data_IF_533396896281
#
_entry.id   IF_533396896281
#
_cell.length_a   1.000
_cell.length_b   1.000
_cell.length_c   1.000
_cell.angle_alpha   90.00
_cell.angle_beta   90.00
_cell.angle_gamma   90.00
#
_symmetry.space_group_name_H-M   'P 1'
#
loop_
_entity.id
_entity.type
_entity.pdbx_description
1 polymer ?
#
# COMPACT_ATOMS: atom_id res chain seq x y z
N UNK A 1 6.81 -1.95 -16.08
CA UNK A 1 6.05 -3.03 -15.57
C UNK A 1 5.32 -3.78 -16.87
N UNK A 2 5.57 -4.84 -16.94
CA UNK A 2 4.50 -5.24 -18.14
C UNK A 2 3.29 -5.64 -17.48
N UNK A 3 2.33 -5.88 -18.66
CA UNK A 3 1.19 -6.03 -18.32
C UNK A 3 0.93 -7.35 -17.59
N UNK A 4 1.97 -8.35 -17.43
CA UNK A 4 1.55 -9.39 -16.68
C UNK A 4 2.17 -9.37 -15.39
N UNK A 5 3.04 -8.61 -15.31
CA UNK A 5 3.74 -7.98 -13.70
C UNK A 5 2.34 -7.44 -13.23
N UNK A 6 2.22 -6.31 -13.87
CA UNK A 6 1.11 -5.45 -13.16
C UNK A 6 -0.32 -6.39 -12.81
N UNK A 7 -0.94 -7.09 -13.50
CA UNK A 7 -1.99 -8.30 -13.10
C UNK A 7 -1.15 -9.33 -12.19
N UNK A 8 -0.59 -9.77 -11.83
CA UNK A 8 0.35 -10.34 -10.81
C UNK A 8 0.20 -9.91 -9.72
N UNK A 9 1.11 -8.87 -9.96
CA UNK A 9 0.77 -7.39 -8.66
C UNK A 9 -0.32 -7.25 -8.06
N UNK A 10 -1.40 -6.85 -8.97
CA UNK A 10 -2.78 -6.88 -8.60
C UNK A 10 -3.57 -7.88 -7.47
N UNK A 11 -3.37 -9.36 -8.61
CA UNK A 11 -3.70 -10.66 -7.65
C UNK A 11 -2.90 -10.81 -6.39
N UNK A 12 -2.00 -10.50 -5.89
CA UNK A 12 -0.89 -10.30 -5.01
C UNK A 12 -1.41 -9.70 -3.81
N UNK A 13 -2.52 -8.70 -3.98
CA UNK A 13 -3.24 -7.82 -2.88
C UNK A 13 -4.63 -8.53 -2.65
N UNK A 14 -4.82 -9.60 -3.05
CA UNK A 14 -6.04 -10.59 -2.80
C UNK A 14 -6.50 -10.75 -1.28
N UNK A 15 -5.82 -10.42 -0.31
CA UNK A 15 -5.04 -10.71 1.32
C UNK A 15 -5.43 -9.40 1.86
N UNK A 16 -5.17 -8.44 1.24
CA UNK A 16 -4.93 -7.05 1.90
C UNK A 16 -6.81 -6.49 1.94
N UNK A 17 -7.72 -7.04 3.01
CA UNK A 17 -8.84 -6.10 2.70
C UNK A 17 -8.66 -4.78 3.77
N UNK A 18 -7.62 -3.97 2.93
CA UNK A 18 -7.81 -2.67 4.49
C UNK A 18 -8.10 -1.38 3.73
N UNK A 19 -8.59 -0.22 4.41
CA UNK A 19 -8.75 0.61 3.17
C UNK A 19 -8.10 1.38 2.08
N UNK A 20 -6.58 1.67 2.83
CA UNK A 20 -5.60 1.94 1.76
C UNK A 20 -4.93 0.77 0.66
N UNK A 21 -5.14 -0.62 0.77
CA UNK A 21 -5.19 -1.42 -0.30
C UNK A 21 -6.67 -0.63 -1.38
N UNK A 22 -7.77 -0.78 -0.54
CA UNK A 22 -8.72 -0.30 -1.25
C UNK A 22 -8.96 0.41 -2.26
N UNK A 23 -8.66 2.25 -1.96
CA UNK A 23 -8.02 3.46 -2.39
C UNK A 23 -7.01 2.74 -3.45
N UNK A 24 -5.96 2.20 -3.10
CA UNK A 24 -5.40 1.87 -4.72
C UNK A 24 -5.64 1.25 -5.49
N UNK A 25 -6.23 -0.16 -5.64
CA UNK A 25 -7.39 -0.95 -6.25
C UNK A 25 -7.94 -0.10 -7.26
N UNK A 26 -9.09 0.84 -6.47
CA UNK A 26 -9.81 1.99 -6.89
C UNK A 26 -9.18 2.93 -7.91
N UNK A 27 -8.20 3.45 -7.42
CA UNK A 27 -7.13 4.36 -8.59
C UNK A 27 -7.16 3.49 -9.76
N UNK A 28 -6.31 2.25 -9.37
CA UNK A 28 -5.84 1.79 -10.77
C UNK A 28 -6.71 0.99 -11.36
N UNK A 29 -7.73 0.77 -11.27
CA UNK A 29 -9.41 0.37 -12.17
C UNK A 29 -9.57 1.51 -12.76
N UNK A 30 -9.47 2.43 -12.35
CA UNK A 30 -10.10 3.87 -13.14
C UNK A 30 -9.04 4.22 -14.42
N UNK A 31 -7.51 3.81 -14.38
CA UNK A 31 -6.32 4.58 -14.89
C UNK A 31 -5.79 3.04 -15.72
N UNK A 32 -6.05 2.03 -15.31
CA UNK A 32 -5.55 0.83 -16.34
C UNK A 32 -6.07 0.48 -17.76
N UNK A 33 -5.04 0.94 -18.61
CA UNK A 33 -5.47 0.61 -20.30
C UNK A 33 -5.43 -0.91 -20.30
N UNK A 34 -4.88 -1.85 -19.78
CA UNK A 34 -5.03 -3.22 -20.48
C UNK A 34 -6.03 -3.97 -19.40
N UNK A 35 -7.06 -4.52 -20.88
CA UNK A 35 -8.04 -5.55 -19.95
C UNK A 35 -7.56 -6.78 -19.30
N UNK A 36 -6.05 -7.05 -19.16
CA UNK A 36 -6.56 -8.27 -18.44
C UNK A 36 -5.92 -7.35 -17.10
N UNK A 37 -5.27 -6.60 -16.81
CA UNK A 37 -4.66 -6.19 -15.77
C UNK A 37 -5.92 -5.73 -15.00
N UNK A 38 -6.92 -5.16 -15.65
CA UNK A 38 -8.54 -4.58 -15.26
C UNK A 38 -9.06 -5.76 -14.51
N UNK A 39 -8.94 -6.55 -15.21
CA UNK A 39 -9.84 -8.34 -14.90
C UNK A 39 -9.07 -8.48 -13.70
N UNK A 40 -7.66 -8.64 -13.84
CA UNK A 40 -7.13 -8.98 -11.87
C UNK A 40 -7.26 -8.31 -11.08
N UNK A 41 -7.65 -6.95 -11.15
CA UNK A 41 -7.89 -5.71 -9.86
C UNK A 41 -9.27 -6.10 -9.98
N UNK A 42 -10.68 -6.63 -10.67
CA UNK A 42 -11.97 -7.31 -10.14
C UNK A 42 -11.50 -7.90 -9.54
N UNK A 43 -11.08 -8.86 -10.08
CA UNK A 43 -10.97 -10.44 -9.31
C UNK A 43 -10.55 -10.27 -7.75
N UNK A 44 -9.64 -9.29 -7.91
CA UNK A 44 -8.88 -8.97 -6.34
C UNK A 44 -9.64 -8.70 -5.48
N UNK A 45 -10.96 -6.94 -6.04
CA UNK A 45 -11.60 -6.42 -5.54
C UNK A 45 -13.29 -7.96 -5.09
N UNK A 46 -13.26 -8.27 -6.01
CA UNK A 46 -14.12 -9.61 -5.66
C UNK A 46 -13.78 -10.23 -4.55
N UNK A 47 -12.68 -10.84 -4.29
CA UNK A 47 -11.68 -11.60 -2.96
C UNK A 47 -12.11 -11.04 -1.88
N UNK A 48 -11.75 -9.45 -1.68
CA UNK A 48 -12.06 -8.67 -0.56
C UNK A 48 -12.91 -8.60 -0.18
N UNK A 49 -14.49 -8.17 -0.99
CA UNK A 49 -15.74 -8.28 -0.61
C UNK A 49 -15.97 -7.15 -0.30
N UNK A 50 -15.34 -5.94 -0.57
CA UNK A 50 -15.33 -4.82 0.24
C UNK A 50 -16.60 -4.20 -0.55
N UNK A 51 -17.50 -3.89 0.35
CA UNK A 51 -19.00 -2.80 0.07
C UNK A 51 -18.56 -2.09 -0.18
N UNK A 52 -17.45 -0.93 -0.42
CA UNK A 52 -16.92 0.68 -1.15
C UNK A 52 -16.92 0.21 -2.42
N UNK A 53 -16.70 -0.83 -3.04
CA UNK A 53 -16.35 -1.20 -4.73
C UNK A 53 -17.49 -0.85 -4.96
N UNK A 54 -18.68 -1.42 -4.73
CA UNK A 54 -19.71 -1.80 -5.84
C UNK A 54 -20.27 -0.85 -6.60
N UNK A 55 -20.09 0.83 -6.22
CA UNK A 55 -20.16 1.95 -7.20
C UNK A 55 -18.92 1.76 -8.21
N UNK A 56 -18.10 1.87 -7.88
CA UNK A 56 -17.04 1.74 -8.87
C UNK A 56 -16.78 0.78 -9.95
N UNK A 57 -17.32 -0.60 -9.09
CA UNK A 57 -17.40 -1.73 -10.53
C UNK A 57 -18.55 -1.51 -11.25
N UNK A 58 -19.81 -0.85 -10.78
CA UNK A 58 -20.83 -0.45 -11.36
C UNK A 58 -20.62 0.46 -12.75
N UNK A 59 -19.96 1.29 -12.03
CA UNK A 59 -19.56 2.36 -13.30
C UNK A 59 -18.64 1.94 -14.25
N UNK A 60 -17.39 1.10 -13.69
CA UNK A 60 -16.09 0.88 -14.83
C UNK A 60 -17.37 -0.11 -15.59
N UNK A 61 -18.30 -0.98 -15.11
CA UNK A 61 -18.93 -1.95 -16.12
C UNK A 61 -20.11 -1.46 -17.34
N UNK A 62 -20.20 -0.31 -16.90
CA UNK A 62 -21.43 0.97 -17.75
C UNK A 62 -20.34 1.11 -18.75
N UNK A 63 -19.39 1.53 -19.18
CA UNK A 63 -18.18 1.71 -19.88
C UNK A 63 -16.67 0.43 -20.50
N UNK A 64 -17.36 -0.41 -20.19
CA UNK A 64 -15.95 -1.80 -20.42
C UNK A 64 -16.77 -2.31 -21.93
N UNK A 65 -16.12 -2.27 -23.06
CA UNK A 65 -16.25 -2.85 -23.85
C UNK A 65 -15.62 -4.46 -24.10
N UNK A 66 -14.53 -4.90 -23.06
CA UNK A 66 -13.89 -6.25 -22.86
C UNK A 66 -14.96 -7.10 -22.25
N UNK A 67 -15.60 -8.54 -23.31
CA UNK A 67 -16.47 -9.12 -22.90
C UNK A 67 -15.76 -10.14 -21.35
N UNK A 68 -14.75 -10.31 -21.31
CA UNK A 68 -13.93 -10.81 -20.14
C UNK A 68 -13.46 -10.26 -19.02
N UNK A 69 -13.66 -8.68 -19.01
CA UNK A 69 -13.29 -7.68 -17.70
C UNK A 69 -14.78 -7.64 -17.32
N UNK A 70 -15.70 -7.67 -18.28
CA UNK A 70 -17.76 -7.56 -18.29
C UNK A 70 -17.68 -8.88 -17.22
N UNK A 71 -17.31 -10.19 -17.39
CA UNK A 71 -17.68 -11.03 -16.83
C UNK A 71 -17.42 -11.22 -15.31
N UNK A 72 -15.70 -10.59 -14.99
CA UNK A 72 -15.33 -10.71 -14.15
C UNK A 72 -15.87 -9.52 -12.84
N UNK A 73 -15.88 -8.53 -13.74
CA UNK A 73 -16.64 -7.49 -12.87
C UNK A 73 -18.31 -7.43 -12.28
N UNK A 74 -18.83 -8.34 -13.35
CA UNK A 74 -19.98 -9.32 -12.60
C UNK A 74 -19.96 -10.40 -11.74
N UNK A 75 -19.14 -10.89 -11.44
CA UNK A 75 -18.40 -12.01 -10.58
C UNK A 75 -17.92 -11.21 -9.11
N UNK A 76 -17.50 -10.39 -9.27
CA UNK A 76 -17.07 -9.53 -8.46
C UNK A 76 -18.47 -8.87 -7.67
N UNK A 77 -19.10 -8.23 -8.25
CA UNK A 77 -20.20 -7.77 -7.72
C UNK A 77 -21.04 -8.36 -6.88
N UNK A 78 -21.60 -9.99 -7.36
CA UNK A 78 -21.81 -10.67 -7.00
C UNK A 78 -21.70 -11.42 -5.43
N UNK A 79 -20.17 -11.72 -6.01
CA UNK A 79 -19.96 -11.95 -4.50
C UNK A 79 -19.49 -10.61 -3.63
N UNK A 80 -18.99 -9.54 -3.92
CA UNK A 80 -19.32 -8.16 -2.66
C UNK A 80 -21.32 -8.58 -2.48
N UNK A 81 -22.20 -8.69 -2.75
CA UNK A 81 -23.18 -8.72 -2.74
C UNK A 81 -23.84 -9.82 -1.65
N UNK A 82 -22.89 -11.41 -2.03
CA UNK A 82 -22.93 -12.41 -1.24
C UNK A 82 -22.72 -12.03 0.30
N UNK A 83 -21.51 -11.58 0.53
CA UNK A 83 -20.89 -11.56 1.83
C UNK A 83 -20.05 -10.04 1.99
N UNK A 84 -20.67 -8.82 2.15
CA UNK A 84 -20.42 -7.56 2.02
C UNK A 84 -18.93 -7.30 3.44
N UNK A 85 -18.18 -7.07 3.45
CA UNK A 85 -16.98 -6.72 4.43
C UNK A 85 -17.28 -5.32 4.16
N UNK A 86 -17.60 -4.35 5.70
CA UNK A 86 -17.39 -3.24 5.85
C UNK A 86 -15.84 -3.27 6.40
N UNK A 87 -15.04 -2.38 5.90
CA UNK A 87 -13.53 -2.39 6.41
C UNK A 87 -13.93 -0.54 6.76
N UNK A 88 -14.37 -0.88 8.42
CA UNK A 88 -14.33 -0.24 9.33
C UNK A 88 -12.69 0.46 9.28
N UNK A 89 -12.24 1.67 9.48
CA UNK A 89 -10.67 1.79 10.27
C UNK A 89 -10.31 1.07 11.34
N UNK A 90 -9.76 0.08 11.42
CA UNK A 90 -9.56 -0.32 12.67
C UNK A 90 -8.64 0.77 13.07
N UNK A 91 -8.73 0.65 14.78
CA UNK A 91 -7.96 1.65 15.68
C UNK A 91 -6.49 2.05 15.41
N UNK A 92 -6.15 3.34 14.92
CA UNK A 92 -4.81 3.50 14.80
C UNK A 92 -3.87 2.71 15.98
N UNK A 93 -2.85 2.39 15.67
CA UNK A 93 -2.01 2.07 17.23
C UNK A 93 -1.58 3.42 17.61
N UNK A 94 -2.30 3.42 18.84
CA UNK A 94 -1.33 4.57 19.60
C UNK A 94 -0.14 4.91 19.60
N UNK A 95 0.37 5.62 18.43
CA UNK A 95 1.83 5.72 18.60
C UNK A 95 1.62 6.48 20.55
N UNK A 96 2.48 5.82 21.32
CA UNK A 96 2.49 6.25 22.75
C UNK A 96 2.82 7.75 22.32
N UNK A 97 2.22 8.43 22.88
CA UNK A 97 2.30 10.30 22.61
C UNK A 97 2.52 10.63 24.17
N UNK A 98 4.52 10.27 23.89
CA UNK A 98 5.77 10.46 25.20
C UNK A 98 6.63 10.81 24.61
N UNK A 99 6.64 11.92 23.73
CA UNK A 99 7.70 13.18 23.31
C UNK A 99 7.08 14.15 23.23
N UNK A 100 6.46 15.23 23.87
CA UNK A 100 6.16 16.24 23.72
C UNK A 100 7.73 17.32 23.60
N UNK A 101 7.26 18.50 23.06
CA UNK A 101 8.56 18.92 23.06
C UNK A 101 8.26 20.42 21.90
N UNK A 102 7.64 21.15 22.45
CA UNK A 102 6.90 22.55 22.10
C UNK A 102 8.57 23.31 21.80
N UNK A 103 8.53 24.06 20.38
CA UNK A 103 9.26 24.60 20.40
C UNK A 103 8.38 26.11 20.12
N UNK A 104 8.51 26.89 21.12
CA UNK A 104 8.49 28.27 21.42
C UNK A 104 9.49 28.94 22.21
N UNK A 105 10.27 30.41 21.85
CA UNK A 105 11.44 30.92 22.31
C UNK A 105 11.42 30.79 23.57
N UNK A 106 12.83 30.82 24.02
CA UNK A 106 12.62 31.59 25.61
C UNK A 106 14.03 31.18 26.09
N UNK A 107 15.30 31.84 25.55
CA UNK A 107 16.37 32.64 26.70
C UNK A 107 17.35 31.68 27.44
N UNK A 108 18.36 31.87 26.97
CA UNK A 108 19.77 32.23 27.86
C UNK A 108 20.40 31.18 29.12
N UNK A 109 21.29 30.47 28.64
CA UNK A 109 22.59 30.68 29.33
C UNK A 109 23.12 29.51 30.12
N UNK A 110 24.22 29.12 30.24
CA UNK A 110 25.37 28.78 31.22
C UNK A 110 24.84 27.39 32.00
N UNK A 111 25.69 26.59 32.36
CA UNK A 111 27.21 26.71 32.65
C UNK A 111 27.67 24.96 32.90
N UNK A 112 28.39 24.59 31.92
CA UNK A 112 30.08 23.63 32.64
C UNK A 112 30.12 22.76 32.86
N UNK A 113 31.34 22.26 32.43
CA UNK A 113 32.48 20.47 33.10
C UNK A 113 31.06 19.80 33.91
N UNK A 114 32.30 18.34 33.05
CA UNK A 114 32.90 17.53 33.24
C UNK A 114 32.74 15.93 32.86
N UNK A 115 33.52 15.63 32.03
CA UNK A 115 35.00 14.86 32.49
C UNK A 115 34.86 13.29 32.57
N UNK A 116 34.99 12.94 31.06
CA UNK A 116 35.46 11.25 31.20
C UNK A 116 35.35 9.98 30.35
N UNK A 117 36.16 9.90 29.66
CA UNK A 117 36.90 9.03 29.26
C UNK A 117 36.54 7.35 28.80
N UNK A 118 36.82 7.19 27.53
CA UNK A 118 37.29 5.48 26.93
C UNK A 118 36.53 5.28 25.49
N UNK A 119 37.64 6.28 24.85
CA UNK A 119 38.00 4.75 23.99
C UNK A 119 37.27 4.22 23.19
N UNK A 120 37.73 4.54 21.67
CA UNK A 120 38.37 4.01 20.71
C UNK A 120 38.52 2.35 20.52
N UNK A 121 38.25 2.18 19.17
CA UNK A 121 38.28 2.65 17.65
C UNK A 121 37.57 1.79 16.77
N UNK A 122 37.95 1.59 15.61
CA UNK A 122 38.64 1.75 14.42
C UNK A 122 37.78 1.73 13.09
N UNK A 123 38.08 2.43 12.20
CA UNK A 123 36.84 2.52 10.98
C UNK A 123 37.76 2.02 10.02
N UNK A 124 36.56 1.13 8.90
CA UNK A 124 36.91 0.05 8.31
C UNK A 124 38.28 0.07 7.31
N UNK A 125 38.37 -1.32 6.45
CA UNK A 125 38.61 -0.69 4.84
C UNK A 125 37.90 -1.33 4.14
N UNK A 126 37.61 -0.18 2.82
CA UNK A 126 36.72 -0.60 1.54
C UNK A 126 38.16 -1.95 0.86
N UNK A 127 37.09 -2.21 -0.06
CA UNK A 127 37.85 -3.28 -1.11
C UNK A 127 38.38 -2.74 -2.14
N UNK A 128 39.38 -3.40 -2.98
CA UNK A 128 39.18 -3.81 -4.19
C UNK A 128 39.19 -5.16 -4.84
N UNK A 129 38.63 -5.89 -5.30
CA UNK A 129 39.20 -6.79 -6.34
C UNK A 129 40.38 -6.04 -7.25
N UNK A 130 40.56 -6.96 -8.37
CA UNK A 130 40.82 -8.32 -8.94
C UNK A 130 42.21 -9.19 -8.80
N UNK A 131 41.79 -10.58 -9.38
CA UNK A 131 42.86 -11.87 -9.59
C UNK A 131 44.02 -11.44 -10.86
N UNK A 132 44.77 -12.26 -11.24
CA UNK A 132 45.41 -13.56 -11.29
C UNK A 132 46.49 -14.15 -11.10
N UNK A 133 47.38 -14.55 -12.06
CA UNK A 133 46.95 -15.63 -13.53
C UNK A 133 46.30 -17.21 -13.15
#
# INVERSE_FOLDING_TARGET
TSAKDRAVCAGALAPAADNGTAMALLYALKFEPDPKVRAAILETMGIQRLAGYKQAITERLAIEDDPAVQEVGKWALAEIERDPLDTRPGVAPELAADAAGEAEAGGDAAEDAADAKGEEGDAPPDAPAPSPP
#
